data_IF_372956470543
#
_entry.id   IF_372956470543
#
_cell.length_a   1.000
_cell.length_b   1.000
_cell.length_c   1.000
_cell.angle_alpha   90.00
_cell.angle_beta   90.00
_cell.angle_gamma   90.00
#
_symmetry.space_group_name_H-M   'P 1'
#
loop_
_entity.id
_entity.type
_entity.pdbx_description
1 polymer ?
#
# COMPACT_ATOMS: atom_id res chain seq x y z
N UNK A 1 12.30 10.53 1.24
CA UNK A 1 12.41 9.55 0.87
C UNK A 1 10.82 8.64 0.85
N UNK A 2 10.94 8.49 -0.49
CA UNK A 2 9.52 8.15 -0.95
C UNK A 2 8.85 7.04 -0.99
N UNK A 3 7.44 7.33 -0.24
CA UNK A 3 6.75 5.42 -0.52
C UNK A 3 5.27 5.30 -0.69
N UNK A 4 5.59 4.50 -1.24
CA UNK A 4 3.96 4.23 -1.58
C UNK A 4 3.38 2.91 -0.80
N UNK A 5 2.25 3.35 -0.37
CA UNK A 5 1.10 2.36 0.51
C UNK A 5 0.28 2.02 0.01
N UNK A 6 0.09 0.88 -0.37
CA UNK A 6 -0.97 -0.32 -1.10
C UNK A 6 -1.49 -0.48 -0.35
N UNK A 7 -3.21 0.19 -0.57
CA UNK A 7 -3.81 -1.11 0.24
C UNK A 7 -5.37 -1.94 -0.46
N UNK A 8 -5.94 -2.86 0.32
CA UNK A 8 -6.60 -3.61 -0.11
C UNK A 8 -7.66 -3.14 0.54
N UNK A 9 -9.00 -2.36 0.03
CA UNK A 9 -9.87 -2.02 0.76
C UNK A 9 -10.92 -2.83 0.96
N UNK A 10 -10.87 -4.25 0.37
CA UNK A 10 -11.51 -5.56 0.70
C UNK A 10 -11.24 -6.67 1.76
N UNK A 11 -9.87 -6.12 1.89
CA UNK A 11 -9.05 -6.85 3.26
C UNK A 11 -9.92 -7.00 4.42
N UNK A 12 -10.30 -8.05 4.88
CA UNK A 12 -11.43 -8.56 5.82
C UNK A 12 -10.41 -8.43 7.15
N UNK A 13 -9.44 -8.65 6.95
CA UNK A 13 -8.41 -8.30 7.98
C UNK A 13 -7.60 -7.49 8.86
N UNK A 14 -7.89 -6.33 7.83
CA UNK A 14 -7.56 -4.91 7.76
C UNK A 14 -8.62 -3.76 8.37
N UNK A 15 -8.67 -2.89 8.86
CA UNK A 15 -9.91 -2.16 9.95
C UNK A 15 -8.94 -0.37 9.53
N UNK A 16 -10.65 0.09 8.84
CA UNK A 16 -9.95 1.38 8.34
C UNK A 16 -9.41 2.26 9.19
N UNK A 17 -9.58 2.34 10.66
CA UNK A 17 -8.87 3.34 12.06
C UNK A 17 -7.26 2.41 11.85
N UNK A 18 -6.88 1.39 11.65
CA UNK A 18 -5.58 0.82 11.58
C UNK A 18 -5.19 1.32 10.43
N UNK A 19 -5.78 1.15 8.90
CA UNK A 19 -4.81 1.73 7.94
C UNK A 19 -4.99 3.37 8.01
N UNK A 20 -5.73 4.15 8.97
CA UNK A 20 -5.83 5.81 8.79
C UNK A 20 -4.65 5.88 9.66
N UNK A 21 -4.62 5.19 10.86
CA UNK A 21 -3.20 5.08 12.24
C UNK A 21 -1.70 5.14 11.46
N UNK A 22 -1.58 3.93 10.71
CA UNK A 22 -0.82 3.54 9.68
C UNK A 22 -0.25 4.47 8.58
N UNK A 23 -1.32 4.88 7.83
CA UNK A 23 -0.84 6.06 7.24
C UNK A 23 -0.51 7.61 7.63
N UNK A 24 -1.24 7.64 8.58
CA UNK A 24 -0.77 8.97 9.60
C UNK A 24 0.74 8.77 10.28
N UNK A 25 1.08 7.40 10.68
CA UNK A 25 1.99 6.96 11.27
C UNK A 25 3.71 7.47 10.27
N UNK A 26 3.51 6.99 9.25
CA UNK A 26 4.34 6.80 7.84
C UNK A 26 4.56 8.04 7.59
N UNK A 27 3.32 9.25 7.17
CA UNK A 27 3.41 10.29 6.65
C UNK A 27 3.86 11.55 7.55
N UNK A 28 4.56 11.16 8.89
CA UNK A 28 5.44 11.99 9.92
C UNK A 28 7.03 11.49 8.97
N UNK A 29 7.02 10.55 8.71
CA UNK A 29 8.25 9.94 8.14
C UNK A 29 8.66 10.10 6.82
N UNK A 30 7.78 9.94 5.77
CA UNK A 30 8.10 9.70 4.57
C UNK A 30 6.93 10.45 3.74
N UNK A 31 7.76 10.44 2.44
CA UNK A 31 6.82 10.79 1.20
C UNK A 31 5.64 9.85 0.58
N UNK A 32 4.93 9.74 1.71
CA UNK A 32 4.00 8.98 1.36
C UNK A 32 2.95 9.38 0.28
N UNK A 33 2.65 8.09 -0.58
CA UNK A 33 1.10 8.06 -1.65
C UNK A 33 0.52 6.99 -1.11
N UNK A 34 -1.09 6.86 -0.97
CA UNK A 34 -1.61 5.84 -0.85
C UNK A 34 -2.23 5.29 -2.32
N UNK A 35 -2.06 4.18 -2.15
CA UNK A 35 -3.08 3.39 -3.66
C UNK A 35 -3.97 2.60 -3.19
N UNK A 36 -5.03 1.78 -3.72
CA UNK A 36 -6.43 1.13 -3.69
C UNK A 36 -5.72 0.14 -4.53
N UNK A 37 -5.86 -0.82 -4.45
CA UNK A 37 -6.37 -2.11 -5.27
C UNK A 37 -7.66 -2.26 -5.34
N UNK A 38 -7.99 -2.52 -6.90
CA UNK A 38 -9.46 -2.19 -6.84
C UNK A 38 -9.81 -3.84 -8.02
N UNK A 39 -8.86 -4.86 -7.98
CA UNK A 39 -9.11 -5.94 -8.55
C UNK A 39 -7.99 -6.76 -8.09
N UNK A 40 -7.71 -8.02 -8.32
CA UNK A 40 -6.81 -9.15 -7.84
C UNK A 40 -5.90 -8.73 -9.10
N UNK A 41 -4.73 -9.05 -8.70
CA UNK A 41 -3.56 -8.26 -9.55
C UNK A 41 -3.10 -7.12 -9.56
N UNK A 42 -4.12 -6.21 -8.72
CA UNK A 42 -3.74 -4.75 -8.94
C UNK A 42 -2.71 -4.24 -8.11
N UNK A 43 -2.61 -5.21 -6.92
CA UNK A 43 -1.22 -4.80 -6.47
C UNK A 43 0.32 -4.82 -7.28
N UNK A 44 0.23 -6.40 -8.08
CA UNK A 44 1.79 -6.04 -8.66
C UNK A 44 1.59 -4.71 -9.84
N UNK A 45 0.61 -4.55 -10.32
CA UNK A 45 0.69 -3.21 -11.25
C UNK A 45 1.29 -2.21 -10.57
N UNK A 46 0.76 -1.54 -9.37
CA UNK A 46 0.69 -0.57 -8.90
C UNK A 46 2.48 -1.06 -8.12
N UNK A 47 2.57 -1.94 -7.56
CA UNK A 47 4.26 -2.21 -7.35
C UNK A 47 5.19 -2.08 -8.41
N UNK A 48 5.06 -2.63 -9.75
CA UNK A 48 5.55 -2.33 -11.01
C UNK A 48 5.81 -1.07 -11.21
N UNK A 49 4.60 -0.14 -11.08
CA UNK A 49 4.83 1.60 -11.07
C UNK A 49 4.96 1.92 -9.94
N UNK A 50 5.44 1.38 -8.98
CA UNK A 50 6.24 1.93 -8.04
C UNK A 50 7.71 2.27 -8.16
N UNK A 51 8.05 0.72 -8.75
CA UNK A 51 9.89 0.78 -9.12
C UNK A 51 10.33 1.44 -10.11
N UNK A 52 8.83 1.66 -11.47
CA UNK A 52 9.36 2.31 -11.93
C UNK A 52 9.86 3.91 -12.35
N UNK A 53 8.83 4.26 -11.26
CA UNK A 53 8.55 5.66 -10.93
C UNK A 53 9.55 5.97 -9.91
N UNK A 54 10.67 5.10 -9.15
CA UNK A 54 11.91 5.51 -8.20
C UNK A 54 11.24 5.65 -7.14
N UNK A 55 10.71 5.12 -6.15
CA UNK A 55 9.45 4.47 -4.79
C UNK A 55 10.54 4.22 -4.22
N UNK A 56 11.09 4.36 -2.44
CA UNK A 56 12.24 4.02 -1.91
C UNK A 56 11.66 2.90 -1.27
N UNK A 57 10.34 3.10 -1.17
CA UNK A 57 10.00 1.77 -0.45
C UNK A 57 8.57 1.71 -0.67
N UNK A 58 7.86 0.26 -0.75
CA UNK A 58 6.91 0.03 -0.98
C UNK A 58 6.08 -0.82 0.30
N UNK A 59 5.32 0.16 1.06
CA UNK A 59 4.41 -1.06 2.08
C UNK A 59 2.98 -1.27 1.44
N UNK A 60 2.76 -2.74 1.98
CA UNK A 60 1.77 -3.03 1.23
C UNK A 60 0.19 -3.53 3.08
N UNK A 61 -0.42 -3.24 3.05
CA UNK A 61 -1.51 -3.25 3.98
C UNK A 61 -2.58 -4.22 3.47
N UNK A 62 -2.82 -5.13 3.79
CA UNK A 62 -4.14 -6.07 3.12
C UNK A 62 -3.74 -7.58 4.24
N UNK A 63 -5.03 -8.54 3.58
CA UNK A 63 -4.76 -9.82 3.81
C UNK A 63 -3.49 -10.09 3.32
N UNK A 64 -3.24 -11.72 3.65
CA UNK A 64 -1.66 -12.46 2.92
C UNK A 64 -2.20 -12.60 1.19
N UNK A 65 -3.33 -12.56 0.75
CA UNK A 65 -3.72 -12.19 -0.90
C UNK A 65 -3.42 -10.93 -1.46
N UNK A 66 -3.14 -9.88 -0.56
CA UNK A 66 -2.86 -8.36 -0.70
C UNK A 66 -1.53 -8.54 -0.87
N UNK A 67 -0.79 -8.95 -0.07
CA UNK A 67 0.38 -9.09 0.18
C UNK A 67 1.71 -10.33 -1.01
N UNK A 68 1.00 -11.63 -0.94
CA UNK A 68 1.43 -12.04 -2.37
C UNK A 68 1.51 -11.74 -3.61
N UNK A 69 -0.02 -10.73 -3.71
CA UNK A 69 -0.20 -10.15 -5.12
C UNK A 69 0.91 -8.50 -5.15
N UNK A 70 1.65 -8.19 -4.84
CA UNK A 70 2.44 -7.22 -4.88
C UNK A 70 4.07 -7.42 -4.81
#
# INVERSE_FOLDING_TARGET
MRAVLIVNPTATSTTPAGRDLLAHALKSRLELTVEHTNHRGHGYELGQAAAANGMDLVVVHGGDGTVSGV
#
